data_IF_436558179974
#
_entry.id   IF_436558179974
#
_cell.length_a   1.000
_cell.length_b   1.000
_cell.length_c   1.000
_cell.angle_alpha   90.00
_cell.angle_beta   90.00
_cell.angle_gamma   90.00
#
_symmetry.space_group_name_H-M   'P 1'
#
loop_
_entity.id
_entity.type
_entity.pdbx_description
1 polymer ?
#
# COMPACT_ATOMS: atom_id res chain seq x y z
N UNK A 1 -16.93 14.28 25.13
CA UNK A 1 -17.83 14.57 26.16
C UNK A 1 -19.05 14.89 25.05
N UNK A 2 -20.02 14.55 25.64
CA UNK A 2 -21.10 14.74 24.96
C UNK A 2 -22.24 15.43 26.09
N UNK A 3 -22.58 16.59 26.25
CA UNK A 3 -23.47 17.57 27.33
C UNK A 3 -24.86 16.45 26.90
N UNK A 4 -25.03 16.28 28.58
CA UNK A 4 -26.20 15.14 29.05
C UNK A 4 -27.47 15.96 28.08
N UNK A 5 -28.45 15.14 27.42
CA UNK A 5 -29.95 15.84 27.06
C UNK A 5 -28.75 16.57 25.77
N UNK A 6 -27.90 16.62 25.17
CA UNK A 6 -28.11 17.44 23.52
C UNK A 6 -28.43 16.36 22.75
N UNK A 7 -29.95 15.83 22.23
CA UNK A 7 -29.95 14.89 21.25
C UNK A 7 -29.62 15.46 19.76
N UNK A 8 -29.40 16.53 19.74
CA UNK A 8 -28.87 17.03 18.22
C UNK A 8 -27.14 16.35 18.25
N UNK A 9 -26.51 16.50 19.54
CA UNK A 9 -24.95 15.39 19.13
C UNK A 9 -24.86 14.29 19.46
N UNK A 10 -26.05 13.72 20.71
CA UNK A 10 -25.83 12.23 19.76
C UNK A 10 -26.10 11.47 18.84
N UNK A 11 -27.27 12.28 17.98
CA UNK A 11 -27.76 11.85 16.84
C UNK A 11 -26.31 11.94 15.31
N UNK A 12 -25.75 13.26 15.82
CA UNK A 12 -24.55 13.27 14.84
C UNK A 12 -23.51 12.48 14.90
N UNK A 13 -23.38 11.73 16.28
CA UNK A 13 -22.21 10.76 16.40
C UNK A 13 -22.98 9.72 16.24
N UNK A 14 -23.95 9.61 16.60
CA UNK A 14 -24.51 8.23 16.09
C UNK A 14 -24.46 7.97 14.75
N UNK A 15 -24.88 8.73 13.59
CA UNK A 15 -24.88 8.75 11.79
C UNK A 15 -23.09 9.01 11.83
N UNK A 16 -22.62 9.76 12.52
CA UNK A 16 -21.33 9.51 12.06
C UNK A 16 -20.40 8.05 12.02
N UNK A 17 -20.73 7.49 13.34
CA UNK A 17 -20.46 6.16 13.37
C UNK A 17 -20.82 5.37 12.47
N UNK A 18 -22.39 5.44 12.10
CA UNK A 18 -23.13 4.72 11.31
C UNK A 18 -22.54 4.66 9.46
N UNK A 19 -21.80 5.93 9.56
CA UNK A 19 -21.00 6.21 8.20
C UNK A 19 -20.19 5.74 8.26
N UNK A 20 -19.08 5.38 9.24
CA UNK A 20 -17.72 4.77 9.36
C UNK A 20 -17.69 3.15 8.89
N UNK A 21 -19.21 2.95 9.80
CA UNK A 21 -19.32 1.46 9.66
C UNK A 21 -19.97 0.83 8.55
N UNK A 22 -20.51 1.74 7.51
CA UNK A 22 -21.21 1.44 5.67
C UNK A 22 -20.11 1.58 5.22
N UNK A 23 -19.04 2.45 5.38
CA UNK A 23 -18.08 2.73 4.46
C UNK A 23 -16.80 1.73 4.54
N UNK A 24 -16.88 1.43 5.97
CA UNK A 24 -16.09 -0.02 5.99
C UNK A 24 -16.38 -1.40 5.56
N UNK A 25 -17.66 -1.30 5.48
CA UNK A 25 -18.12 -2.74 4.80
C UNK A 25 -18.70 -2.82 3.72
N UNK A 26 -18.49 -1.65 3.07
CA UNK A 26 -18.74 -1.07 1.62
C UNK A 26 -16.86 -1.67 1.42
N UNK A 27 -15.99 -1.47 2.04
CA UNK A 27 -14.56 -1.93 1.41
C UNK A 27 -14.03 -2.71 1.49
N UNK A 28 -15.17 -3.67 2.34
CA UNK A 28 -14.39 -5.32 2.84
C UNK A 28 -14.95 -6.14 1.99
N UNK A 29 -16.26 -5.34 1.38
CA UNK A 29 -17.36 -6.01 0.42
C UNK A 29 -16.33 -6.21 -0.93
N UNK A 30 -16.24 -4.43 -1.34
CA UNK A 30 -14.92 -4.31 -2.30
C UNK A 30 -13.97 -5.43 -2.28
N UNK A 31 -13.34 -5.64 -1.26
CA UNK A 31 -11.84 -6.16 -1.46
C UNK A 31 -12.03 -7.83 -0.84
N UNK A 32 -13.26 -8.13 -0.40
CA UNK A 32 -14.16 -9.56 -0.29
C UNK A 32 -13.69 -10.96 -1.98
N UNK A 33 -12.56 -11.35 -1.92
CA UNK A 33 -12.40 -11.95 -2.52
C UNK A 33 -13.13 -13.61 -2.32
N UNK A 34 -13.34 -13.49 -1.55
CA UNK A 34 -14.02 -15.11 -1.16
C UNK A 34 -15.24 -15.97 -1.81
N UNK A 35 -15.56 -14.80 -2.94
CA UNK A 35 -16.37 -15.30 -3.81
C UNK A 35 -16.10 -15.60 -5.23
N UNK A 36 -14.45 -15.45 -5.05
CA UNK A 36 -13.75 -16.24 -6.08
C UNK A 36 -13.56 -17.93 -6.14
N UNK A 37 -14.43 -18.54 -6.24
CA UNK A 37 -13.65 -20.11 -6.13
C UNK A 37 -12.12 -20.16 -7.07
N UNK A 38 -11.38 -20.27 -6.33
CA UNK A 38 -9.50 -20.55 -6.51
C UNK A 38 -8.59 -20.89 -8.17
N UNK A 39 -9.87 -20.98 -8.79
CA UNK A 39 -9.61 -20.95 -10.43
C UNK A 39 -9.43 -19.30 -11.21
N UNK A 40 -10.05 -18.58 -10.73
CA UNK A 40 -10.55 -16.78 -11.25
C UNK A 40 -8.88 -16.14 -10.89
N UNK A 41 -8.40 -16.41 -9.73
CA UNK A 41 -6.98 -15.95 -9.90
C UNK A 41 -6.09 -16.23 -10.74
N UNK A 42 -5.89 -16.94 -11.78
CA UNK A 42 -5.43 -17.07 -12.98
C UNK A 42 -5.55 -16.41 -13.69
N UNK A 43 -6.83 -15.41 -14.13
CA UNK A 43 -6.96 -14.36 -15.05
C UNK A 43 -7.53 -13.44 -14.75
N UNK A 44 -6.29 -12.48 -13.82
CA UNK A 44 -6.20 -11.19 -13.94
C UNK A 44 -4.77 -11.57 -14.31
N UNK A 45 -4.99 -11.66 -15.66
CA UNK A 45 -3.71 -10.75 -16.31
C UNK A 45 -2.33 -11.11 -16.28
N UNK A 46 -1.85 -12.65 -15.59
CA UNK A 46 -0.89 -13.05 -15.18
C UNK A 46 0.57 -12.77 -16.35
N UNK A 47 0.85 -11.54 -16.33
CA UNK A 47 1.91 -11.58 -17.12
C UNK A 47 2.91 -11.93 -15.69
N UNK A 48 3.88 -13.15 -16.36
CA UNK A 48 4.77 -13.99 -15.28
C UNK A 48 5.89 -12.39 -14.74
N UNK A 49 5.90 -11.59 -15.28
CA UNK A 49 6.37 -9.59 -14.81
C UNK A 49 6.10 -9.24 -13.39
N UNK A 50 4.85 -9.67 -13.18
CA UNK A 50 3.62 -8.85 -12.10
C UNK A 50 4.28 -9.86 -10.43
N UNK A 51 4.55 -10.96 -10.94
CA UNK A 51 5.13 -11.62 -9.39
C UNK A 51 6.75 -12.26 -9.41
N UNK A 52 7.38 -11.28 -7.87
CA UNK A 52 8.66 -11.60 -7.30
C UNK A 52 8.43 -12.27 -6.63
N UNK A 53 9.32 -13.62 -7.00
CA UNK A 53 9.52 -15.00 -6.16
C UNK A 53 10.82 -14.62 -5.01
N UNK A 54 10.90 -14.63 -4.01
CA UNK A 54 12.21 -14.62 -3.35
C UNK A 54 12.67 -15.66 -3.18
N UNK A 55 14.38 -15.69 -4.01
CA UNK A 55 14.87 -17.02 -4.00
C UNK A 55 15.21 -17.54 -2.88
N UNK A 56 15.83 -16.93 -1.90
CA UNK A 56 16.02 -17.37 -0.41
C UNK A 56 15.24 -17.83 0.47
N UNK A 57 13.66 -17.57 0.18
CA UNK A 57 12.46 -18.36 1.02
C UNK A 57 11.37 -18.84 0.18
N UNK A 58 11.34 -18.35 -0.98
CA UNK A 58 10.44 -19.31 -2.37
C UNK A 58 9.03 -18.38 -1.55
N UNK A 59 9.39 -17.29 -1.22
CA UNK A 59 7.84 -16.58 -1.31
C UNK A 59 7.56 -15.80 -2.68
N UNK A 60 6.37 -15.47 -3.00
CA UNK A 60 5.70 -15.25 -4.21
C UNK A 60 5.29 -13.82 -3.59
N UNK A 61 5.74 -12.67 -4.36
CA UNK A 61 5.54 -11.57 -4.09
C UNK A 61 4.66 -11.00 -5.36
N UNK A 62 3.05 -10.74 -5.47
CA UNK A 62 2.72 -9.91 -6.62
C UNK A 62 2.58 -8.46 -5.82
N UNK A 63 2.76 -7.42 -7.04
CA UNK A 63 2.48 -6.29 -7.01
C UNK A 63 1.47 -5.76 -6.00
N UNK A 64 0.20 -6.55 -6.15
CA UNK A 64 -0.97 -6.18 -4.80
C UNK A 64 -0.55 -6.27 -3.33
N UNK A 65 0.29 -7.56 -3.18
CA UNK A 65 0.38 -8.10 -2.12
C UNK A 65 1.52 -7.16 -1.03
N UNK A 66 2.54 -6.35 -1.98
CA UNK A 66 3.97 -6.10 -1.89
C UNK A 66 3.53 -4.83 -0.88
N UNK A 67 2.43 -3.72 -1.06
CA UNK A 67 2.40 -3.00 -0.29
C UNK A 67 2.18 -3.33 1.02
N UNK A 68 0.82 -3.84 1.22
CA UNK A 68 0.56 -4.82 2.12
C UNK A 68 1.82 -5.51 3.17
N UNK A 69 3.14 -5.61 2.87
CA UNK A 69 3.95 -6.77 3.28
C UNK A 69 5.07 -5.35 3.58
N UNK A 70 5.15 -4.19 2.83
CA UNK A 70 5.96 -3.35 3.56
C UNK A 70 5.41 -2.64 4.90
N UNK A 71 4.14 -2.77 4.63
CA UNK A 71 3.35 -1.92 6.12
C UNK A 71 3.53 -3.25 6.87
N UNK A 72 3.41 -4.34 6.95
CA UNK A 72 3.35 -5.03 7.87
C UNK A 72 4.68 -5.33 8.01
N UNK A 73 5.95 -5.34 7.34
CA UNK A 73 7.52 -5.26 7.53
C UNK A 73 7.28 -3.55 8.98
N UNK A 74 6.99 -2.72 8.40
CA UNK A 74 7.32 -1.55 9.64
C UNK A 74 5.99 -1.63 10.64
N UNK A 75 5.15 -2.85 10.46
CA UNK A 75 4.41 -2.91 12.30
C UNK A 75 5.52 -4.08 12.67
N UNK A 76 6.55 -4.39 12.46
CA UNK A 76 7.23 -5.39 12.69
C UNK A 76 8.44 -4.65 13.83
N UNK A 77 8.95 -3.36 12.82
CA UNK A 77 9.83 -2.97 13.57
C UNK A 77 9.26 -2.28 15.06
N UNK A 78 10.66 -2.00 15.64
CA UNK A 78 10.20 -1.82 17.44
C UNK A 78 9.48 -0.51 17.48
N UNK A 79 8.88 -0.07 17.61
CA UNK A 79 7.78 0.97 18.02
C UNK A 79 7.91 1.61 19.40
N UNK A 80 8.11 2.71 19.41
CA UNK A 80 8.20 4.18 20.51
C UNK A 80 7.19 5.18 20.11
N UNK A 81 6.62 4.54 21.25
CA UNK A 81 4.92 5.83 21.39
C UNK A 81 4.73 7.49 20.74
N UNK A 82 6.29 7.76 20.02
CA UNK A 82 6.71 8.78 19.33
C UNK A 82 6.97 8.59 17.77
N UNK A 83 6.74 7.03 17.21
CA UNK A 83 6.99 6.81 16.30
C UNK A 83 6.02 6.34 15.61
N UNK A 84 5.50 6.64 14.34
CA UNK A 84 4.97 7.00 13.25
C UNK A 84 5.33 5.74 12.06
N UNK A 85 5.04 4.59 12.55
CA UNK A 85 5.88 3.33 11.80
C UNK A 85 5.00 3.17 10.28
N UNK A 86 5.14 4.26 9.77
CA UNK A 86 4.59 4.16 7.73
C UNK A 86 5.34 4.52 6.87
N UNK A 87 5.15 3.36 6.11
CA UNK A 87 5.90 3.59 5.08
C UNK A 87 5.25 4.85 4.09
N UNK A 88 6.24 5.76 3.35
CA UNK A 88 6.05 6.55 2.18
C UNK A 88 5.92 6.30 1.32
N UNK A 89 5.15 6.20 0.20
CA UNK A 89 5.43 6.17 -1.08
C UNK A 89 5.69 7.56 -1.71
N UNK A 90 6.73 7.86 -2.75
CA UNK A 90 6.88 9.10 -3.43
C UNK A 90 7.00 8.86 -4.65
N UNK A 91 6.26 9.18 -5.48
CA UNK A 91 6.31 9.41 -7.19
C UNK A 91 7.29 9.98 -7.52
N UNK A 92 8.71 10.18 -8.12
CA UNK A 92 8.95 11.32 -8.74
C UNK A 92 8.65 11.15 -10.44
N UNK A 93 8.48 12.33 -10.92
CA UNK A 93 8.72 12.58 -12.15
C UNK A 93 9.94 13.52 -12.68
N UNK A 94 10.72 12.64 -13.94
CA UNK A 94 11.54 13.34 -14.26
C UNK A 94 11.43 13.56 -15.53
N UNK A 95 11.69 14.84 -16.12
CA UNK A 95 11.41 15.17 -17.39
C UNK A 95 12.89 15.29 -18.05
N UNK A 96 12.92 14.61 -18.96
CA UNK A 96 14.44 14.15 -20.14
C UNK A 96 14.47 15.57 -20.52
N UNK A 97 15.70 15.99 -21.27
CA UNK A 97 16.10 16.96 -22.04
C UNK A 97 15.40 16.60 -23.55
N UNK A 98 14.34 16.44 -24.09
CA UNK A 98 14.04 15.49 -25.43
C UNK A 98 12.47 15.76 -24.93
N UNK A 99 11.41 16.06 -24.38
CA UNK A 99 10.32 15.75 -23.85
C UNK A 99 9.22 14.93 -23.51
N UNK A 100 10.54 13.13 -23.36
CA UNK A 100 9.97 12.68 -22.63
C UNK A 100 10.22 12.20 -21.60
N UNK A 101 8.76 11.70 -20.73
CA UNK A 101 8.02 12.40 -19.62
C UNK A 101 8.84 10.98 -18.98
N UNK A 102 9.55 10.70 -17.59
CA UNK A 102 10.03 9.27 -17.02
C UNK A 102 9.37 9.18 -15.74
N UNK A 103 9.62 8.39 -14.44
CA UNK A 103 9.12 8.22 -13.73
C UNK A 103 9.58 7.23 -12.71
N UNK A 104 9.95 7.94 -11.72
CA UNK A 104 10.40 7.07 -10.64
C UNK A 104 10.05 6.44 -9.16
N UNK A 105 9.98 5.74 -8.49
CA UNK A 105 9.10 5.44 -7.08
C UNK A 105 10.34 5.85 -6.07
N UNK A 106 9.99 6.05 -5.11
CA UNK A 106 10.75 6.04 -3.74
C UNK A 106 10.30 5.55 -2.94
N UNK A 107 10.87 4.78 -1.57
CA UNK A 107 10.93 4.29 -0.70
C UNK A 107 10.84 4.43 0.83
N UNK A 108 10.03 5.29 1.28
CA UNK A 108 10.44 6.15 2.83
C UNK A 108 10.01 4.96 3.69
N UNK A 109 10.89 4.85 4.65
CA UNK A 109 10.79 3.86 5.93
C UNK A 109 10.85 4.59 6.98
N UNK A 110 10.24 4.55 7.54
CA UNK A 110 10.31 5.01 9.47
C UNK A 110 11.93 4.75 9.80
N UNK A 111 11.81 5.80 10.42
CA UNK A 111 13.81 5.94 11.01
C UNK A 111 14.25 4.85 11.92
N UNK A 112 13.06 3.95 12.42
CA UNK A 112 13.45 2.94 12.97
C UNK A 112 13.69 1.38 12.01
N UNK A 113 13.87 1.85 10.99
CA UNK A 113 14.27 0.72 10.09
C UNK A 113 15.36 1.03 9.26
N UNK A 114 16.65 -0.17 9.56
CA UNK A 114 18.22 -0.16 9.22
C UNK A 114 18.31 0.45 7.85
N UNK A 115 17.60 0.96 6.79
CA UNK A 115 17.60 1.66 6.01
C UNK A 115 16.46 2.82 5.53
N UNK A 116 16.61 3.89 5.08
CA UNK A 116 15.39 4.58 5.41
C UNK A 116 14.67 4.92 4.17
N UNK A 117 15.81 5.04 3.26
CA UNK A 117 15.46 5.72 1.67
C UNK A 117 15.91 4.61 0.30
N UNK A 118 14.70 3.66 -0.06
CA UNK A 118 14.98 3.17 -1.21
C UNK A 118 14.54 4.20 -2.49
N UNK A 119 15.39 3.75 -3.39
CA UNK A 119 14.85 4.59 -4.89
C UNK A 119 14.57 3.89 -6.12
N UNK A 120 13.35 3.78 -6.63
CA UNK A 120 13.92 2.52 -8.00
C UNK A 120 14.08 3.16 -9.33
N UNK A 121 14.43 2.31 -10.26
CA UNK A 121 15.02 2.39 -11.30
C UNK A 121 13.57 3.34 -12.10
N UNK A 122 14.70 4.29 -12.71
CA UNK A 122 13.81 5.52 -13.33
C UNK A 122 13.20 4.52 -14.83
N UNK A 123 11.67 5.09 -14.99
CA UNK A 123 10.86 4.16 -15.96
C UNK A 123 9.76 5.22 -16.79
N UNK A 124 9.71 4.79 -17.82
CA UNK A 124 8.78 5.63 -18.79
C UNK A 124 7.37 5.21 -18.22
N UNK A 125 6.54 4.57 -17.52
CA UNK A 125 5.42 4.88 -17.08
C UNK A 125 5.25 4.52 -15.57
N UNK A 126 4.37 5.48 -14.72
CA UNK A 126 3.81 5.42 -13.23
C UNK A 126 4.27 4.08 -12.73
N UNK A 127 3.33 2.86 -13.55
CA UNK A 127 2.90 1.52 -13.03
C UNK A 127 4.08 0.67 -13.28
N UNK A 128 4.82 1.11 -14.18
CA UNK A 128 6.16 0.17 -14.12
C UNK A 128 7.15 0.24 -13.26
N UNK A 129 7.02 1.84 -12.90
CA UNK A 129 8.50 2.49 -11.97
C UNK A 129 7.83 2.08 -10.61
N UNK A 130 6.73 2.18 -10.35
CA UNK A 130 6.24 1.27 -8.50
C UNK A 130 6.31 -0.03 -8.72
N UNK A 131 6.19 -0.79 -9.91
CA UNK A 131 6.72 -2.44 -10.04
C UNK A 131 7.87 -2.56 -9.89
N UNK A 132 8.99 -1.67 -10.52
CA UNK A 132 10.32 -2.34 -10.63
C UNK A 132 11.20 -2.10 -8.88
N UNK A 133 10.59 -0.80 -8.11
CA UNK A 133 10.83 -0.64 -6.71
C UNK A 133 10.53 -1.53 -5.76
N UNK A 134 9.94 -2.50 -6.20
CA UNK A 134 9.15 -3.75 -4.94
C UNK A 134 10.05 -4.89 -5.60
N UNK A 135 10.42 -4.89 -6.63
CA UNK A 135 11.40 -5.90 -6.79
C UNK A 135 13.01 -5.38 -6.83
N UNK A 136 13.06 -4.50 -6.33
CA UNK A 136 14.48 -3.92 -6.08
C UNK A 136 15.18 -4.19 -4.68
N UNK A 137 14.35 -4.47 -4.01
CA UNK A 137 14.18 -4.89 -2.44
C UNK A 137 14.98 -5.99 -1.78
N UNK A 138 16.33 -6.00 -2.63
CA UNK A 138 16.47 -7.59 -2.13
C UNK A 138 18.12 -7.04 -1.19
#
# INVERSE_FOLDING_TARGET
MVERENLAHETFLRNARNSEETLRKEAIERTDLSHLDGTLLNSIDTSPDSMYQVESTGAVVSLNSAVGLVHFYCSQLPSDRYSILRPEFIMQKHEKPGGSMEYSCKLQLPCNAPFEKLEGPICGSIRLAQQVMMVSLE
#
